data_IF_057267517576
#
_entry.id   IF_057267517576
#
_cell.length_a   1.000
_cell.length_b   1.000
_cell.length_c   1.000
_cell.angle_alpha   90.00
_cell.angle_beta   90.00
_cell.angle_gamma   90.00
#
_symmetry.space_group_name_H-M   'P 1'
#
loop_
_entity.id
_entity.type
_entity.pdbx_description
1 polymer ?
#
# COMPACT_ATOMS: atom_id res chain seq x y z
N UNK A 1 -20.80 22.54 1.58
CA UNK A 1 -20.93 21.81 2.65
C UNK A 1 -20.90 21.75 3.96
N UNK A 2 -22.06 22.15 4.53
CA UNK A 2 -21.53 21.86 5.99
C UNK A 2 -21.42 20.51 6.56
N UNK A 3 -20.03 19.84 6.32
CA UNK A 3 -19.80 18.21 6.63
C UNK A 3 -18.31 18.43 7.86
N UNK A 4 -18.37 17.98 8.69
CA UNK A 4 -17.05 17.62 9.40
C UNK A 4 -16.21 16.93 8.37
N UNK A 5 -14.97 16.46 8.18
CA UNK A 5 -13.85 16.25 7.72
C UNK A 5 -12.87 15.66 8.75
N UNK A 6 -13.40 14.15 9.14
CA UNK A 6 -13.03 13.50 10.54
C UNK A 6 -12.08 12.62 9.90
N UNK A 7 -10.62 12.93 9.96
CA UNK A 7 -9.60 12.03 9.75
C UNK A 7 -9.05 11.93 11.02
N UNK A 8 -7.86 10.91 10.58
CA UNK A 8 -6.96 10.69 12.12
C UNK A 8 -6.53 12.18 13.13
N UNK A 9 -5.87 13.11 12.16
CA UNK A 9 -5.59 14.12 13.24
C UNK A 9 -6.67 14.98 13.51
N UNK A 10 -7.56 14.80 13.15
CA UNK A 10 -9.07 15.53 13.45
C UNK A 10 -9.56 14.79 14.92
N UNK A 11 -9.75 13.20 14.58
CA UNK A 11 -9.82 12.16 15.90
C UNK A 11 -9.04 12.85 16.92
N UNK A 12 -7.62 12.70 16.68
CA UNK A 12 -6.58 12.86 18.20
C UNK A 12 -6.81 14.18 18.42
N UNK A 13 -6.77 15.87 17.79
CA UNK A 13 -7.35 17.10 18.26
C UNK A 13 -8.46 16.79 19.13
N UNK A 14 -9.92 16.26 18.17
CA UNK A 14 -10.95 16.03 18.86
C UNK A 14 -10.95 15.38 20.47
N UNK A 15 -10.47 14.51 20.37
CA UNK A 15 -10.15 13.45 21.75
C UNK A 15 -9.54 13.90 22.75
N UNK A 16 -8.67 15.16 22.43
CA UNK A 16 -7.85 15.75 23.55
C UNK A 16 -8.73 16.68 23.94
N UNK A 17 -9.06 17.87 23.20
CA UNK A 17 -9.82 18.77 23.42
C UNK A 17 -10.94 18.70 24.17
N UNK A 18 -11.82 17.53 23.81
CA UNK A 18 -12.99 17.13 24.84
C UNK A 18 -12.85 16.05 25.44
N UNK A 19 -11.43 15.50 25.97
CA UNK A 19 -11.32 14.17 27.07
C UNK A 19 -11.76 13.23 26.84
N UNK A 20 -11.74 12.92 25.60
CA UNK A 20 -12.31 11.30 25.08
C UNK A 20 -11.36 10.30 25.58
N UNK A 21 -11.82 9.38 26.49
CA UNK A 21 -10.76 8.34 27.27
C UNK A 21 -11.61 7.25 26.49
N UNK A 22 -11.96 6.83 25.79
CA UNK A 22 -12.87 5.89 25.57
C UNK A 22 -12.33 5.57 24.54
N UNK A 23 -12.21 4.25 23.99
CA UNK A 23 -11.85 4.13 22.44
C UNK A 23 -12.19 4.19 21.53
N UNK A 24 -11.76 5.10 20.71
CA UNK A 24 -12.60 5.62 19.47
C UNK A 24 -12.53 4.93 18.68
N UNK A 25 -12.46 3.43 18.23
CA UNK A 25 -12.62 2.14 17.74
C UNK A 25 -13.98 1.72 17.79
N UNK A 26 -14.39 2.30 18.58
CA UNK A 26 -15.96 1.69 19.06
C UNK A 26 -17.04 2.37 18.49
N UNK A 27 -17.69 1.79 17.45
CA UNK A 27 -18.65 2.68 16.85
C UNK A 27 -19.62 3.32 17.34
N UNK A 28 -19.99 3.44 18.71
CA UNK A 28 -20.85 4.57 19.34
C UNK A 28 -19.95 5.56 20.03
N UNK A 29 -18.47 5.24 20.56
CA UNK A 29 -17.71 6.29 21.00
C UNK A 29 -17.79 7.08 19.55
N UNK A 30 -16.99 6.37 18.53
CA UNK A 30 -16.72 7.27 16.81
C UNK A 30 -17.71 8.28 16.58
N UNK A 31 -19.22 7.28 16.61
CA UNK A 31 -20.10 8.65 16.16
C UNK A 31 -20.59 9.73 17.16
N UNK A 32 -20.32 9.84 18.47
CA UNK A 32 -20.23 10.56 19.11
C UNK A 32 -19.33 11.71 19.27
N UNK A 33 -18.01 11.59 18.65
CA UNK A 33 -17.10 12.13 18.84
C UNK A 33 -17.48 12.83 17.22
N UNK A 34 -17.81 12.28 16.22
CA UNK A 34 -18.10 12.82 14.78
C UNK A 34 -19.21 13.94 14.69
N UNK A 35 -20.48 13.31 16.24
CA UNK A 35 -21.37 14.33 16.00
C UNK A 35 -20.82 15.55 16.87
N UNK A 36 -20.46 15.49 17.65
CA UNK A 36 -19.10 16.52 18.49
C UNK A 36 -18.71 17.49 17.86
N UNK A 37 -17.99 17.07 16.44
CA UNK A 37 -16.79 17.62 15.22
C UNK A 37 -18.21 18.49 14.71
N UNK A 38 -19.09 17.40 14.30
CA UNK A 38 -19.98 18.55 13.10
C UNK A 38 -20.93 19.38 13.95
N UNK A 39 -21.04 19.71 15.42
CA UNK A 39 -21.84 20.49 16.07
C UNK A 39 -20.88 21.75 15.59
N UNK A 40 -19.39 21.77 15.77
CA UNK A 40 -18.81 23.25 16.12
C UNK A 40 -18.28 23.53 14.47
N UNK A 41 -18.70 22.49 12.83
CA UNK A 41 -18.85 23.50 11.88
C UNK A 41 -19.50 24.20 11.59
N UNK A 42 -19.12 25.65 11.12
CA UNK A 42 -19.53 26.90 11.28
C UNK A 42 -19.98 26.99 10.13
N UNK A 43 -20.93 27.61 9.81
CA UNK A 43 -22.02 27.33 8.76
C UNK A 43 -21.21 27.97 7.27
N UNK A 44 -20.96 29.46 8.06
CA UNK A 44 -19.98 30.39 7.06
C UNK A 44 -18.75 30.03 6.45
N UNK A 45 -18.14 29.60 7.21
CA UNK A 45 -16.43 28.90 6.84
C UNK A 45 -16.58 27.14 6.79
N UNK A 46 -17.21 26.24 6.40
CA UNK A 46 -17.03 24.87 7.05
C UNK A 46 -15.41 24.65 6.58
N UNK A 47 -15.22 24.95 5.15
CA UNK A 47 -13.91 24.12 5.00
C UNK A 47 -12.68 24.95 5.51
N UNK A 48 -12.08 25.91 6.39
CA UNK A 48 -11.27 26.42 6.31
C UNK A 48 -11.76 26.23 8.00
N UNK A 49 -12.83 26.02 8.78
CA UNK A 49 -12.63 25.07 10.03
C UNK A 49 -11.84 24.02 10.42
N UNK A 50 -12.67 22.88 8.34
CA UNK A 50 -11.96 21.24 8.75
C UNK A 50 -10.24 21.91 8.61
N UNK A 51 -10.07 22.74 7.24
CA UNK A 51 -8.72 22.43 7.38
C UNK A 51 -7.54 23.06 8.89
N UNK A 52 -8.22 24.18 9.57
CA UNK A 52 -7.60 24.26 10.66
C UNK A 52 -7.34 23.19 11.61
N UNK A 53 -8.53 22.32 12.03
CA UNK A 53 -8.50 21.36 12.59
C UNK A 53 -7.09 20.02 11.85
N UNK A 54 -6.87 20.17 10.86
CA UNK A 54 -6.12 19.33 10.19
C UNK A 54 -4.77 19.57 10.09
N UNK A 55 -4.73 21.18 9.73
CA UNK A 55 -3.56 21.69 10.32
C UNK A 55 -3.30 21.76 11.64
N UNK A 56 -3.95 21.99 12.76
CA UNK A 56 -3.53 21.50 14.23
C UNK A 56 -3.05 20.53 14.44
N UNK A 57 -3.67 19.73 13.76
CA UNK A 57 -3.19 18.01 14.04
C UNK A 57 -1.92 17.97 13.53
N UNK A 58 -1.77 18.28 12.46
CA UNK A 58 -0.20 18.31 11.78
C UNK A 58 0.98 18.58 12.28
N UNK A 59 0.42 20.06 12.90
CA UNK A 59 2.07 21.10 13.19
C UNK A 59 1.91 21.21 14.35
N UNK A 60 0.69 20.72 15.94
CA UNK A 60 1.12 21.23 16.59
C UNK A 60 0.15 20.44 17.81
N UNK A 61 -0.67 19.23 17.50
CA UNK A 61 -1.54 18.57 18.04
C UNK A 61 -1.12 17.06 17.47
N UNK A 62 0.46 16.72 17.47
CA UNK A 62 1.35 15.54 16.54
C UNK A 62 0.81 14.71 17.89
N UNK A 63 0.78 13.47 17.07
CA UNK A 63 0.77 11.82 18.03
C UNK A 63 2.28 11.88 18.96
N UNK A 64 2.37 11.44 19.80
CA UNK A 64 2.90 10.92 20.85
C UNK A 64 2.98 12.21 22.08
N UNK A 65 3.97 12.50 22.16
CA UNK A 65 4.07 14.61 22.65
C UNK A 65 3.25 15.87 21.92
N UNK A 66 2.52 16.39 22.10
CA UNK A 66 2.32 17.38 21.63
C UNK A 66 2.81 18.98 22.10
N UNK A 67 2.91 19.87 21.07
CA UNK A 67 3.29 21.20 21.47
C UNK A 67 2.19 22.05 22.00
N UNK A 68 1.91 21.75 23.04
CA UNK A 68 0.77 22.10 23.85
C UNK A 68 1.56 23.81 24.21
N UNK A 69 2.14 23.88 24.33
CA UNK A 69 2.98 25.33 24.63
C UNK A 69 2.24 26.78 23.48
N UNK A 70 2.86 25.95 22.30
CA UNK A 70 1.98 26.79 21.28
C UNK A 70 0.81 26.62 20.86
N UNK A 71 -0.32 25.76 21.58
CA UNK A 71 -1.67 25.48 21.08
C UNK A 71 -2.46 26.61 21.07
N UNK A 72 -3.17 26.92 20.07
CA UNK A 72 -4.52 27.82 20.20
C UNK A 72 -5.59 27.85 20.80
N UNK A 73 -5.70 26.18 21.13
CA UNK A 73 -7.15 25.68 22.04
C UNK A 73 -6.53 25.20 23.41
N UNK A 74 -4.93 25.76 23.93
CA UNK A 74 -4.78 24.62 24.99
C UNK A 74 -5.65 25.44 26.35
N UNK A 75 -6.26 26.52 26.35
CA UNK A 75 -7.02 26.71 27.41
C UNK A 75 -8.11 25.88 27.47
N UNK A 76 -8.49 25.80 26.41
CA UNK A 76 -9.65 24.35 26.36
C UNK A 76 -9.80 23.19 26.10
N UNK A 77 -8.48 23.03 26.79
CA UNK A 77 -8.11 21.40 26.21
C UNK A 77 -7.72 20.37 27.51
N UNK A 78 -8.94 19.93 27.74
CA UNK A 78 -9.17 18.74 28.16
C UNK A 78 -8.23 17.68 29.35
N UNK A 79 -7.34 17.52 28.06
CA UNK A 79 -6.18 16.14 28.01
C UNK A 79 -4.63 16.91 28.58
N UNK A 80 -4.84 18.43 28.10
CA UNK A 80 -4.00 19.37 28.49
C UNK A 80 -4.07 19.92 30.50
N UNK A 81 -5.16 20.21 30.92
CA UNK A 81 -5.28 20.44 32.17
C UNK A 81 -5.10 18.79 32.89
N UNK A 82 -5.92 17.80 32.02
CA UNK A 82 -5.79 16.69 32.72
C UNK A 82 -3.90 15.91 32.62
N UNK A 83 -3.18 16.38 31.87
CA UNK A 83 -1.83 15.88 31.53
C UNK A 83 -2.12 14.62 30.99
N UNK A 84 -2.60 13.97 30.19
CA UNK A 84 -3.06 12.81 29.77
C UNK A 84 -2.91 13.05 28.20
N UNK A 85 -2.42 14.05 27.42
CA UNK A 85 -2.88 14.37 26.18
C UNK A 85 -1.57 13.17 25.31
N UNK A 86 -0.80 12.99 25.58
CA UNK A 86 -0.14 11.91 25.03
C UNK A 86 -0.77 10.29 24.85
N UNK A 87 -1.70 10.07 26.06
CA UNK A 87 -2.67 8.80 26.26
C UNK A 87 -3.50 9.00 24.98
N UNK A 88 -4.06 10.10 24.68
CA UNK A 88 -5.13 9.91 23.78
C UNK A 88 -4.88 10.20 22.17
N UNK A 89 -5.65 10.24 21.15
CA UNK A 89 -6.49 8.60 21.24
C UNK A 89 -6.32 7.86 21.65
N UNK A 90 -7.22 6.94 22.37
CA UNK A 90 -7.62 5.47 22.80
C UNK A 90 -7.53 4.75 21.54
N UNK A 91 -6.85 4.47 20.71
CA UNK A 91 -7.20 3.21 19.43
C UNK A 91 -7.17 1.54 19.81
N UNK A 92 -8.05 1.36 18.95
CA UNK A 92 -8.29 -0.29 19.55
C UNK A 92 -6.99 -0.93 19.12
N UNK A 93 -6.17 -1.66 19.83
CA UNK A 93 -5.09 -2.69 19.61
C UNK A 93 -4.55 -2.83 18.17
N UNK A 94 -3.77 -2.49 17.57
CA UNK A 94 -3.50 -3.08 15.78
C UNK A 94 -3.36 -4.86 15.82
N UNK A 95 -4.13 -5.16 15.42
CA UNK A 95 -3.56 -7.12 15.21
C UNK A 95 -2.48 -6.42 13.83
N UNK A 96 -1.08 -7.63 14.65
CA UNK A 96 0.49 -7.53 13.66
C UNK A 96 0.01 -7.78 12.00
N UNK A 97 0.24 -7.33 11.10
CA UNK A 97 -0.20 -8.03 10.08
C UNK A 97 0.07 -9.41 9.87
N UNK A 98 -0.39 -9.85 8.63
CA UNK A 98 -0.43 -11.35 8.67
C UNK A 98 0.44 -11.52 7.88
N UNK A 99 1.39 -12.53 7.90
CA UNK A 99 2.53 -13.05 6.78
C UNK A 99 1.72 -13.45 6.00
N UNK A 100 2.43 -13.17 4.51
CA UNK A 100 1.65 -14.25 3.07
C UNK A 100 2.92 -14.59 2.39
N UNK A 101 3.07 -15.74 1.99
CA UNK A 101 4.26 -16.05 0.73
C UNK A 101 3.90 -16.39 -0.53
N UNK A 102 4.36 -15.50 -1.55
CA UNK A 102 4.11 -15.60 -2.24
C UNK A 102 5.26 -16.23 -3.47
N UNK A 103 4.89 -16.91 -4.25
CA UNK A 103 5.97 -17.10 -5.66
C UNK A 103 5.74 -16.00 -6.46
N UNK A 104 6.55 -15.28 -6.80
CA UNK A 104 6.70 -14.47 -7.77
C UNK A 104 7.07 -14.71 -9.04
N UNK A 105 6.68 -14.37 -10.14
CA UNK A 105 6.96 -15.13 -11.25
C UNK A 105 7.51 -14.12 -12.88
N UNK A 106 8.81 -14.44 -13.20
CA UNK A 106 8.85 -13.39 -14.09
C UNK A 106 8.93 -14.42 -15.20
N UNK A 107 8.57 -14.33 -15.78
CA UNK A 107 8.61 -15.20 -17.26
C UNK A 107 8.45 -14.68 -18.76
N UNK A 108 9.51 -14.57 -18.98
CA UNK A 108 9.87 -14.24 -20.42
C UNK A 108 9.44 -14.73 -21.47
N UNK A 109 9.03 -13.92 -22.68
CA UNK A 109 8.94 -14.19 -24.06
C UNK A 109 9.67 -13.47 -24.57
N UNK A 110 10.85 -13.71 -25.41
CA UNK A 110 11.75 -12.82 -26.23
C UNK A 110 12.55 -11.80 -24.81
N UNK A 111 11.63 -10.24 -25.91
CA UNK A 111 12.00 -9.23 -24.99
C UNK A 111 10.37 -8.72 -24.65
N UNK A 112 9.89 -9.32 -23.91
CA UNK A 112 8.53 -9.39 -23.05
C UNK A 112 8.55 -10.25 -21.70
N UNK A 113 7.93 -9.41 -21.03
CA UNK A 113 7.76 -10.13 -19.57
C UNK A 113 6.00 -9.98 -19.11
N UNK A 114 5.37 -11.19 -19.04
CA UNK A 114 4.46 -11.70 -18.55
C UNK A 114 3.75 -10.73 -17.39
N UNK A 115 2.51 -10.16 -17.45
CA UNK A 115 2.02 -9.47 -16.54
C UNK A 115 0.65 -9.39 -16.79
N UNK A 116 0.05 -9.24 -15.57
CA UNK A 116 -1.56 -9.16 -15.86
C UNK A 116 -1.93 -8.00 -14.46
N UNK A 117 -3.31 -7.12 -14.89
CA UNK A 117 -4.35 -6.28 -13.93
C UNK A 117 -5.17 -7.13 -12.87
N UNK A 118 -4.28 -6.72 -11.81
CA UNK A 118 -5.34 -6.92 -10.66
C UNK A 118 -6.82 -6.75 -10.58
N UNK A 119 -7.70 -7.69 -10.76
CA UNK A 119 -9.03 -8.05 -10.08
C UNK A 119 -9.49 -7.98 -8.81
N UNK A 120 -8.23 -8.53 -7.60
CA UNK A 120 -8.51 -8.85 -6.28
C UNK A 120 -8.69 -6.97 -5.58
N UNK A 121 -9.64 -7.02 -4.60
CA UNK A 121 -9.50 -5.51 -3.86
C UNK A 121 -8.78 -5.04 -3.39
N UNK A 122 -7.68 -5.85 -3.16
CA UNK A 122 -6.29 -5.28 -2.86
C UNK A 122 -5.11 -5.00 -3.83
N UNK A 123 -4.34 -3.90 -4.22
CA UNK A 123 -4.12 -3.17 -5.67
C UNK A 123 -4.82 -3.65 -6.40
N UNK A 124 -6.21 -3.10 -6.81
CA UNK A 124 -7.04 -3.28 -7.45
C UNK A 124 -6.41 -2.55 -8.86
N UNK A 125 -6.49 -3.23 -10.32
CA UNK A 125 -6.61 -2.15 -11.33
C UNK A 125 -4.92 -1.76 -11.21
N UNK A 126 -4.18 -2.50 -10.90
CA UNK A 126 -2.22 -1.97 -10.58
C UNK A 126 -2.23 -3.22 -11.34
N UNK A 127 -0.67 -3.17 -11.96
CA UNK A 127 -0.36 -4.03 -12.87
C UNK A 127 0.81 -4.90 -12.26
N UNK A 128 0.55 -6.53 -12.16
CA UNK A 128 1.70 -7.22 -11.62
C UNK A 128 2.38 -8.18 -12.57
N UNK A 129 3.48 -8.90 -11.82
CA UNK A 129 3.66 -10.35 -12.50
C UNK A 129 2.84 -11.44 -11.71
N UNK A 130 2.80 -12.70 -12.69
CA UNK A 130 2.22 -13.78 -11.91
C UNK A 130 2.35 -13.94 -11.11
N UNK A 131 1.67 -14.07 -9.52
CA UNK A 131 1.97 -14.31 -8.09
C UNK A 131 1.21 -15.71 -7.77
N UNK A 132 1.63 -16.73 -7.44
CA UNK A 132 1.05 -18.02 -6.56
C UNK A 132 1.73 -18.23 -5.44
N UNK A 133 0.29 -18.52 -4.46
CA UNK A 133 0.35 -18.67 -2.70
C UNK A 133 1.97 -20.18 -2.66
N UNK A 134 2.13 -18.86 -1.43
CA UNK A 134 3.15 -20.21 -1.01
C UNK A 134 4.61 -19.67 -1.62
N UNK A 135 5.49 -21.19 -0.89
CA UNK A 135 7.10 -21.42 -1.60
C UNK A 135 7.03 -22.61 -1.84
N UNK A 136 7.46 -22.62 -3.14
CA UNK A 136 7.10 -24.18 -4.25
C UNK A 136 8.52 -24.70 -3.69
N UNK A 137 8.31 -26.02 -3.34
CA UNK A 137 9.76 -26.88 -3.39
C UNK A 137 10.35 -27.42 -5.00
N UNK A 138 9.13 -27.11 -5.91
CA UNK A 138 9.42 -27.14 -7.68
C UNK A 138 8.96 -26.15 -8.50
N UNK A 139 10.00 -25.42 -8.52
CA UNK A 139 10.07 -24.12 -8.83
C UNK A 139 9.74 -24.12 -10.55
N UNK A 140 9.60 -25.06 -10.88
CA UNK A 140 9.73 -25.96 -12.38
C UNK A 140 8.40 -25.84 -12.81
N UNK A 141 7.45 -26.42 -11.99
CA UNK A 141 6.09 -26.80 -11.85
C UNK A 141 4.97 -25.44 -12.14
N UNK A 142 5.62 -24.25 -11.44
CA UNK A 142 4.85 -23.01 -11.26
C UNK A 142 4.25 -22.47 -12.65
N UNK A 143 4.88 -22.84 -13.59
CA UNK A 143 4.68 -22.29 -14.82
C UNK A 143 3.15 -23.29 -15.34
N UNK A 144 2.97 -24.36 -14.98
CA UNK A 144 1.81 -25.63 -14.84
C UNK A 144 0.99 -25.17 -14.56
N UNK A 145 0.65 -24.00 -13.23
CA UNK A 145 -0.37 -23.60 -12.79
C UNK A 145 -0.98 -22.79 -13.46
N UNK A 146 -0.33 -21.83 -14.48
CA UNK A 146 -0.60 -20.85 -15.45
C UNK A 146 -1.40 -21.06 -17.12
N UNK A 147 -1.41 -22.37 -16.29
CA UNK A 147 -1.23 -23.38 -17.95
C UNK A 147 -0.36 -22.99 -19.18
N UNK A 148 1.22 -22.56 -18.57
CA UNK A 148 1.86 -22.29 -19.20
C UNK A 148 3.44 -23.00 -19.61
N UNK A 149 3.69 -23.76 -20.41
CA UNK A 149 5.13 -24.26 -20.68
C UNK A 149 6.30 -23.54 -20.90
N UNK A 150 6.78 -23.44 -19.17
CA UNK A 150 8.33 -22.80 -19.46
C UNK A 150 8.91 -23.55 -19.05
N UNK A 151 10.48 -23.01 -19.11
CA UNK A 151 11.91 -23.43 -19.06
C UNK A 151 12.63 -22.77 -18.45
N UNK A 152 14.35 -23.23 -18.09
CA UNK A 152 15.09 -22.16 -17.91
C UNK A 152 14.88 -21.95 -16.10
N UNK A 153 13.93 -22.04 -15.16
CA UNK A 153 13.66 -21.91 -14.32
C UNK A 153 14.91 -21.43 -13.39
N UNK A 154 14.98 -20.24 -13.06
CA UNK A 154 16.28 -20.37 -11.97
C UNK A 154 15.45 -19.03 -10.63
N UNK A 155 16.02 -19.36 -9.26
CA UNK A 155 15.58 -18.30 -8.33
C UNK A 155 16.23 -16.39 -8.93
N UNK A 156 15.60 -15.58 -8.56
CA UNK A 156 15.74 -14.57 -9.29
C UNK A 156 15.86 -13.19 -7.31
N UNK A 157 15.94 -13.87 -6.62
CA UNK A 157 15.78 -12.97 -5.13
C UNK A 157 14.61 -13.27 -4.60
N UNK A 158 14.55 -12.52 -3.44
CA UNK A 158 13.64 -12.11 -2.17
C UNK A 158 12.90 -11.13 -2.26
N UNK A 159 11.90 -10.61 -1.78
CA UNK A 159 11.46 -9.24 -1.40
C UNK A 159 10.34 -9.88 -0.08
N UNK A 160 10.47 -8.52 0.62
CA UNK A 160 9.60 -8.41 1.56
C UNK A 160 8.57 -6.94 1.12
N UNK A 161 7.23 -7.00 1.40
CA UNK A 161 6.61 -5.75 1.80
C UNK A 161 5.34 -5.56 2.67
N UNK A 162 5.74 -4.78 3.51
CA UNK A 162 4.53 -4.24 4.37
C UNK A 162 3.47 -3.29 4.60
N UNK A 163 2.31 -4.08 4.39
CA UNK A 163 0.88 -3.31 3.91
C UNK A 163 0.45 -3.28 5.60
N UNK A 164 -0.46 -2.41 5.70
CA UNK A 164 -1.02 -1.83 6.83
C UNK A 164 -1.93 -3.36 7.63
N UNK A 165 -2.34 -3.79 6.83
CA UNK A 165 -2.61 -5.69 7.68
C UNK A 165 -2.17 -6.81 6.80
N UNK A 166 -1.29 -6.85 6.25
CA UNK A 166 -0.23 -7.94 5.99
C UNK A 166 0.90 -7.36 5.40
N UNK A 167 1.38 -8.76 5.47
CA UNK A 167 3.20 -8.46 5.31
C UNK A 167 3.45 -9.49 3.91
N UNK A 168 3.72 -9.30 2.59
CA UNK A 168 4.42 -9.94 1.56
C UNK A 168 5.90 -10.87 1.86
N UNK A 169 6.04 -11.87 2.07
CA UNK A 169 7.03 -12.17 1.56
C UNK A 169 7.41 -13.05 0.15
N UNK A 170 7.93 -12.73 -0.40
CA UNK A 170 8.15 -13.13 -1.82
C UNK A 170 9.72 -14.02 -2.20
N UNK A 171 9.27 -14.91 -2.84
CA UNK A 171 10.17 -15.42 -3.83
C UNK A 171 10.52 -15.14 -5.29
N UNK A 172 11.44 -14.67 -5.85
CA UNK A 172 11.25 -14.38 -7.07
C UNK A 172 11.95 -15.18 -8.24
N UNK A 173 11.14 -16.03 -9.11
CA UNK A 173 12.08 -16.65 -10.08
C UNK A 173 11.68 -16.50 -11.89
N UNK A 174 12.81 -16.13 -12.17
CA UNK A 174 12.97 -16.27 -13.65
C UNK A 174 12.84 -17.83 -14.39
N UNK A 175 11.89 -17.35 -15.44
CA UNK A 175 11.78 -18.18 -16.52
C UNK A 175 11.51 -17.62 -17.58
N UNK A 176 12.09 -18.70 -18.64
CA UNK A 176 11.51 -18.80 -20.24
C UNK A 176 10.09 -19.10 -20.64
N UNK A 177 9.23 -18.74 -21.04
CA UNK A 177 8.07 -18.84 -21.84
C UNK A 177 8.31 -20.15 -22.89
N UNK A 178 8.06 -21.13 -23.10
CA UNK A 178 7.98 -22.39 -24.72
C UNK A 178 7.07 -21.36 -25.85
N UNK A 179 5.85 -20.92 -25.35
CA UNK A 179 5.26 -20.10 -26.49
C UNK A 179 5.47 -18.82 -26.16
N UNK A 180 4.91 -18.00 -26.92
CA UNK A 180 4.64 -16.59 -27.22
C UNK A 180 3.09 -15.94 -26.66
N UNK A 181 2.51 -17.38 -26.72
CA UNK A 181 0.45 -17.28 -26.21
C UNK A 181 0.56 -16.73 -24.48
N UNK A 182 0.27 -15.52 -24.24
CA UNK A 182 0.00 -15.47 -22.76
C UNK A 182 -1.24 -16.30 -22.47
N UNK A 183 -1.66 -16.96 -21.68
CA UNK A 183 -3.16 -17.52 -20.70
C UNK A 183 -3.76 -16.20 -20.57
N UNK A 184 -5.06 -16.76 -20.27
CA UNK A 184 -6.09 -15.84 -20.16
C UNK A 184 -5.82 -15.20 -18.55
N UNK A 185 -5.84 -13.67 -19.16
CA UNK A 185 -6.40 -12.19 -18.21
C UNK A 185 -4.55 -12.23 -17.77
N UNK A 186 -3.76 -12.29 -18.46
CA UNK A 186 -2.23 -11.86 -18.67
C UNK A 186 -2.47 -11.58 -19.88
N UNK A 187 -0.91 -10.63 -20.30
CA UNK A 187 -0.18 -10.09 -21.28
C UNK A 187 1.30 -10.16 -21.51
N UNK A 188 1.87 -10.32 -22.32
CA UNK A 188 3.26 -10.40 -22.42
C UNK A 188 3.73 -8.91 -22.66
N UNK A 189 4.33 -7.62 -22.08
CA UNK A 189 4.87 -6.57 -22.23
C UNK A 189 5.92 -6.21 -22.40
N UNK A 190 6.96 -5.48 -23.03
CA UNK A 190 7.68 -5.01 -23.62
C UNK A 190 7.99 -4.20 -22.18
N UNK A 191 9.62 -3.82 -22.77
CA UNK A 191 10.41 -2.49 -21.53
C UNK A 191 9.63 -1.46 -20.94
N UNK A 192 9.68 -0.44 -22.83
CA UNK A 192 8.57 0.35 -22.90
C UNK A 192 7.08 0.50 -22.48
N UNK A 193 6.21 -0.08 -22.72
CA UNK A 193 5.14 -0.56 -22.28
C UNK A 193 4.95 -0.39 -21.30
N UNK A 194 5.74 -1.73 -20.42
CA UNK A 194 5.67 -1.70 -18.88
C UNK A 194 6.11 -0.55 -17.95
N UNK A 195 7.23 0.70 -18.78
CA UNK A 195 7.43 1.92 -18.20
C UNK A 195 6.10 3.09 -18.29
N UNK A 196 4.65 2.70 -18.83
CA UNK A 196 3.62 3.49 -19.06
C UNK A 196 2.40 2.56 -17.97
N UNK A 197 2.58 1.62 -17.33
CA UNK A 197 1.70 0.53 -16.51
C UNK A 197 2.38 1.21 -15.16
N UNK A 198 0.68 1.50 -14.52
CA UNK A 198 0.79 1.43 -12.74
C UNK A 198 1.31 0.40 -12.31
N UNK A 199 2.69 0.25 -11.50
CA UNK A 199 3.07 -0.98 -11.16
C UNK A 199 3.42 -0.76 -9.53
N UNK A 200 2.19 -1.36 -8.50
CA UNK A 200 2.97 -0.87 -6.92
C UNK A 200 3.69 -1.36 -6.68
N UNK A 201 4.46 -0.34 -5.26
CA UNK A 201 5.59 -0.17 -4.81
C UNK A 201 6.18 -1.85 -4.18
N UNK A 202 4.65 -2.42 -3.77
CA UNK A 202 5.17 -4.00 -3.53
C UNK A 202 6.21 -5.12 -4.22
N UNK A 203 5.66 -4.46 -5.69
CA UNK A 203 6.63 -5.19 -7.02
C UNK A 203 7.82 -4.84 -7.54
N UNK A 204 8.11 -3.60 -6.56
CA UNK A 204 9.60 -2.45 -7.19
C UNK A 204 10.70 -3.63 -7.27
N UNK A 205 10.95 -4.70 -6.72
CA UNK A 205 12.24 -5.82 -6.43
C UNK A 205 12.33 -6.61 -8.09
N UNK A 206 10.78 -7.17 -7.93
CA UNK A 206 10.65 -7.83 -9.31
C UNK A 206 10.74 -7.00 -10.34
N UNK A 207 9.92 -5.97 -10.47
CA UNK A 207 10.24 -4.89 -11.73
C UNK A 207 11.71 -4.40 -11.99
N UNK A 208 12.67 -4.58 -11.10
CA UNK A 208 14.00 -3.96 -11.28
C UNK A 208 14.47 -5.62 -11.54
N UNK A 209 14.48 -6.49 -10.93
CA UNK A 209 14.96 -7.89 -11.92
C UNK A 209 14.27 -7.99 -12.84
N UNK A 210 12.75 -7.79 -13.44
CA UNK A 210 12.36 -7.79 -14.84
C UNK A 210 13.29 -6.90 -15.90
N UNK A 211 13.05 -5.53 -15.48
CA UNK A 211 14.27 -4.43 -16.18
C UNK A 211 15.32 -4.66 -16.76
N UNK A 212 16.21 -5.38 -15.99
CA UNK A 212 17.45 -5.60 -16.18
C UNK A 212 17.58 -6.74 -17.32
N UNK A 213 17.10 -7.82 -17.20
CA UNK A 213 16.50 -8.81 -18.06
C UNK A 213 16.06 -8.56 -19.47
N UNK A 214 15.61 -7.65 -19.24
CA UNK A 214 14.44 -7.28 -20.63
C UNK A 214 15.81 -5.89 -21.54
N UNK A 215 16.60 -5.15 -21.31
CA UNK A 215 17.77 -4.36 -20.66
C UNK A 215 18.57 -5.92 -21.70
N UNK A 216 19.10 -6.64 -21.45
CA UNK A 216 20.11 -7.72 -21.51
C UNK A 216 19.73 -8.75 -23.14
N UNK A 217 18.35 -8.89 -23.00
CA UNK A 217 17.84 -9.53 -24.10
C UNK A 217 17.67 -8.77 -25.30
N UNK A 218 17.10 -7.08 -25.14
CA UNK A 218 17.25 -5.96 -26.02
C UNK A 218 18.91 -6.35 -26.76
N UNK A 219 19.55 -5.65 -26.20
CA UNK A 219 21.07 -5.65 -26.48
C UNK A 219 21.55 -6.67 -27.21
N UNK A 220 21.36 -8.46 -26.76
CA UNK A 220 21.84 -9.34 -27.35
C UNK A 220 20.81 -9.57 -28.48
N UNK A 221 19.82 -9.10 -29.12
CA UNK A 221 18.54 -9.14 -30.09
C UNK A 221 19.57 -7.92 -30.93
N UNK A 222 20.03 -6.91 -30.56
CA UNK A 222 20.50 -6.00 -32.12
C UNK A 222 21.86 -6.12 -32.49
N UNK A 223 22.91 -7.03 -31.32
CA UNK A 223 24.46 -7.81 -32.01
C UNK A 223 23.69 -8.79 -32.78
N UNK A 224 22.78 -9.71 -32.52
CA UNK A 224 22.62 -10.45 -33.76
C UNK A 224 22.20 -10.40 -35.13
N UNK A 225 21.38 -8.85 -34.93
CA UNK A 225 20.94 -8.67 -36.62
C UNK A 225 22.12 -7.80 -37.29
N UNK A 226 23.52 -7.61 -36.75
CA UNK A 226 24.46 -6.66 -37.74
C UNK A 226 25.41 -7.72 -38.07
N UNK A 227 25.35 -9.22 -37.82
CA UNK A 227 25.63 -10.14 -38.28
C UNK A 227 24.82 -10.82 -39.86
#
# INVERSE_FOLDING_TARGET
QRVPAVDGNVIRVASRVMGIRENVGIPSVRRELEEKVDSLVPAARPGDFNQALMDLGAAVCVPGTPNCDICPLRAHCDAYDAGDAEDLPVLPQKNPPKPFDWDVLLIFSGEKVLMRQRTETMLHGLWVFPMLPGHSEHPAELGAQLHLAVRNVRPAGEAKHVFTHQIWRMELYQMEAVTADAPKGYRFVALDEMDALTIPTAMKAAGKVARERLEENSECGMRNKET
#
